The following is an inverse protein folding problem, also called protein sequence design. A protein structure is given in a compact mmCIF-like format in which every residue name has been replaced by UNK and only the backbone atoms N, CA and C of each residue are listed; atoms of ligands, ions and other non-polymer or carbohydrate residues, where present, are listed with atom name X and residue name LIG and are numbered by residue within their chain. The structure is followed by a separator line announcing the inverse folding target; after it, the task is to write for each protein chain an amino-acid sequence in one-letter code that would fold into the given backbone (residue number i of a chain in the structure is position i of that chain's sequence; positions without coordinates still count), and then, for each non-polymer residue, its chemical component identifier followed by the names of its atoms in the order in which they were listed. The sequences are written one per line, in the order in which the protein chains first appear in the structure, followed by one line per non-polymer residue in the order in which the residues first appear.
data_IF_554904994198
#
_entry.id   IF_554904994198
#
_cell.length_a   1.000
_cell.length_b   1.000
_cell.length_c   1.000
_cell.angle_alpha   90.00
_cell.angle_beta   90.00
_cell.angle_gamma   90.00
#
_symmetry.space_group_name_H-M   'P 1'
#
loop_
_entity.id
_entity.type
_entity.pdbx_description
1 polymer ?
#
# COMPACT_ATOMS: atom_id res chain seq x y z
N UNK A 1 -2.08 -42.42 -19.14
CA UNK A 1 -2.46 -41.49 -18.17
C UNK A 1 -0.77 -40.96 -17.58
N UNK A 2 -0.91 -39.85 -17.75
CA UNK A 2 0.29 -39.05 -17.53
C UNK A 2 -0.33 -37.18 -17.21
N UNK A 3 -0.35 -36.67 -15.97
CA UNK A 3 -0.90 -35.39 -15.56
C UNK A 3 0.02 -34.34 -16.70
N UNK A 4 -0.53 -33.58 -17.35
CA UNK A 4 -0.02 -32.03 -17.43
C UNK A 4 0.14 -31.17 -16.32
N UNK A 5 1.28 -30.16 -15.65
CA UNK A 5 1.26 -29.31 -14.74
C UNK A 5 0.93 -28.12 -15.77
N UNK A 6 -0.08 -27.88 -14.80
CA UNK A 6 -0.89 -26.25 -15.22
C UNK A 6 -0.29 -25.11 -15.25
N UNK A 7 1.07 -25.18 -14.83
CA UNK A 7 2.54 -23.81 -14.79
C UNK A 7 2.65 -22.52 -15.88
N UNK A 8 1.83 -22.99 -17.00
CA UNK A 8 2.19 -21.94 -18.17
C UNK A 8 1.14 -21.40 -18.82
N UNK A 9 -0.46 -21.56 -17.89
CA UNK A 9 -1.11 -20.87 -18.97
C UNK A 9 -1.52 -19.40 -18.24
N UNK A 10 -0.95 -19.16 -16.57
CA UNK A 10 -1.73 -17.89 -16.26
C UNK A 10 -1.45 -16.32 -16.38
N UNK A 11 0.17 -16.25 -17.22
CA UNK A 11 0.99 -15.75 -17.94
C UNK A 11 -0.01 -15.16 -19.43
N UNK A 12 -0.81 -15.35 -20.10
CA UNK A 12 -1.06 -14.71 -20.99
C UNK A 12 -2.56 -14.58 -21.06
N UNK A 13 -3.29 -14.37 -19.80
CA UNK A 13 -4.74 -13.92 -19.72
C UNK A 13 -4.86 -12.94 -18.93
N UNK A 14 -4.27 -11.96 -18.74
CA UNK A 14 -4.12 -10.68 -18.40
C UNK A 14 -4.65 -9.65 -18.76
N UNK A 15 -5.30 -9.79 -20.73
CA UNK A 15 -5.06 -9.20 -21.78
C UNK A 15 -6.64 -9.67 -22.18
N UNK A 16 -7.64 -9.68 -21.71
CA UNK A 16 -8.79 -10.10 -22.27
C UNK A 16 -10.24 -9.43 -21.48
N UNK A 17 -10.31 -8.86 -20.82
CA UNK A 17 -11.63 -8.10 -21.26
C UNK A 17 -11.55 -6.57 -20.86
N UNK A 18 -12.11 -5.82 -22.04
CA UNK A 18 -12.38 -4.99 -22.69
C UNK A 18 -13.65 -5.00 -23.70
N UNK A 19 -14.69 -5.40 -23.46
CA UNK A 19 -15.75 -4.73 -24.51
C UNK A 19 -16.79 -3.47 -24.09
N UNK A 20 -16.07 -3.01 -25.47
CA UNK A 20 -17.18 -1.70 -25.62
C UNK A 20 -18.60 -1.75 -25.83
N UNK A 21 -19.23 -1.55 -25.07
CA UNK A 21 -20.62 -1.14 -24.57
C UNK A 21 -20.98 -0.26 -24.98
N UNK A 22 -20.82 0.37 -26.46
CA UNK A 22 -21.69 1.67 -27.18
C UNK A 22 -22.74 1.55 -27.34
N UNK A 23 -23.52 2.43 -26.27
CA UNK A 23 -25.19 2.28 -26.63
C UNK A 23 -25.01 2.77 -28.05
N UNK A 24 -26.08 2.46 -28.63
CA UNK A 24 -26.29 2.48 -30.17
C UNK A 24 -27.62 3.37 -30.10
N UNK A 25 -27.31 4.62 -30.88
CA UNK A 25 -28.67 5.33 -31.41
C UNK A 25 -28.36 6.11 -32.58
N UNK A 26 -28.94 5.90 -33.45
CA UNK A 26 -29.40 6.49 -35.07
C UNK A 26 -28.74 5.56 -35.88
N UNK A 27 -29.82 4.78 -36.32
CA UNK A 27 -30.41 4.40 -38.09
C UNK A 27 -28.99 4.44 -39.19
N UNK A 28 -29.11 3.74 -40.28
CA UNK A 28 -29.39 3.51 -41.34
C UNK A 28 -28.12 3.32 -42.21
N UNK A 29 -28.57 1.94 -43.04
CA UNK A 29 -27.19 2.22 -44.31
C UNK A 29 -26.33 0.79 -44.73
N UNK A 30 -27.12 0.01 -45.43
CA UNK A 30 -26.43 -1.30 -46.32
C UNK A 30 -25.42 -0.84 -46.99
N UNK A 31 -24.19 -1.70 -46.44
CA UNK A 31 -23.42 -1.82 -47.77
C UNK A 31 -22.60 -3.17 -47.12
N UNK A 32 -22.53 -4.45 -48.04
CA UNK A 32 -21.97 -5.80 -47.96
C UNK A 32 -20.63 -5.29 -48.20
N UNK A 33 -19.65 -6.22 -47.82
CA UNK A 33 -18.19 -6.86 -48.40
C UNK A 33 -17.78 -8.20 -47.53
N UNK A 34 -17.25 -8.70 -48.11
CA UNK A 34 -16.77 -10.19 -48.04
C UNK A 34 -15.10 -10.16 -47.59
N UNK A 35 -14.96 -10.87 -46.46
CA UNK A 35 -13.76 -11.87 -46.47
C UNK A 35 -12.47 -11.29 -46.47
N UNK A 36 -11.87 -12.08 -45.76
CA UNK A 36 -10.51 -12.30 -45.43
C UNK A 36 -9.37 -11.34 -45.18
N UNK A 37 -8.36 -11.50 -44.17
CA UNK A 37 -7.23 -12.58 -43.97
C UNK A 37 -7.33 -12.22 -42.12
N UNK A 38 -6.68 -12.51 -41.40
CA UNK A 38 -5.86 -13.61 -41.13
C UNK A 38 -4.43 -13.76 -41.19
N UNK A 39 -4.12 -12.36 -39.77
CA UNK A 39 -2.78 -11.70 -39.45
C UNK A 39 -3.28 -11.71 -37.95
N UNK A 40 -3.06 -12.37 -37.10
CA UNK A 40 -2.64 -12.10 -35.39
C UNK A 40 -1.11 -11.43 -35.26
N UNK A 41 -1.44 -9.88 -35.36
CA UNK A 41 -0.75 -9.33 -34.95
C UNK A 41 -0.50 -9.15 -33.17
N UNK A 42 0.13 -9.83 -32.69
CA UNK A 42 0.34 -9.92 -31.54
C UNK A 42 1.34 -9.25 -31.14
N UNK A 43 0.29 -8.91 -29.96
CA UNK A 43 1.02 -7.67 -28.76
C UNK A 43 2.02 -7.87 -28.08
N UNK A 44 3.36 -7.38 -28.13
CA UNK A 44 4.79 -7.70 -27.91
C UNK A 44 4.65 -6.82 -26.48
N UNK A 45 4.64 -7.77 -25.25
CA UNK A 45 4.77 -7.38 -23.91
C UNK A 45 6.06 -6.19 -23.62
N UNK A 46 5.58 -5.35 -22.46
CA UNK A 46 7.05 -4.47 -21.71
C UNK A 46 8.02 -5.54 -21.76
N UNK A 47 9.42 -5.43 -22.28
CA UNK A 47 10.57 -5.47 -22.25
C UNK A 47 10.90 -6.10 -20.98
N UNK A 48 10.47 -5.97 -19.46
CA UNK A 48 10.86 -6.55 -17.86
C UNK A 48 10.33 -7.21 -17.85
N UNK A 49 8.73 -7.57 -18.22
CA UNK A 49 8.22 -8.87 -18.38
C UNK A 49 8.71 -9.73 -19.35
N UNK A 50 9.12 -9.68 -20.60
CA UNK A 50 9.61 -11.04 -21.68
C UNK A 50 11.20 -11.63 -21.63
N UNK A 51 11.45 -10.66 -20.37
CA UNK A 51 12.58 -11.35 -20.31
C UNK A 51 13.22 -12.60 -19.56
N UNK A 52 13.90 -13.67 -20.44
CA UNK A 52 14.08 -15.40 -20.34
C UNK A 52 13.69 -16.23 -19.04
N UNK A 53 13.83 -15.33 -17.84
CA UNK A 53 14.10 -16.26 -16.59
C UNK A 53 12.98 -17.35 -16.22
N UNK A 54 12.15 -17.31 -17.21
CA UNK A 54 11.05 -18.81 -16.87
C UNK A 54 11.21 -20.20 -17.28
N UNK A 55 12.66 -20.46 -17.65
CA UNK A 55 12.85 -21.38 -17.96
C UNK A 55 14.55 -21.62 -17.51
N UNK A 56 14.42 -21.72 -16.09
CA UNK A 56 15.39 -23.49 -15.61
C UNK A 56 15.02 -23.60 -14.44
N UNK A 57 15.02 -24.88 -13.68
CA UNK A 57 15.38 -24.75 -11.77
C UNK A 57 16.41 -23.49 -11.64
N UNK A 58 16.47 -22.18 -11.32
CA UNK A 58 17.97 -21.58 -10.97
C UNK A 58 16.99 -21.09 -9.54
N UNK A 59 17.15 -21.37 -8.09
CA UNK A 59 17.15 -20.53 -7.04
C UNK A 59 17.49 -19.58 -7.41
N UNK A 60 16.96 -18.32 -7.55
CA UNK A 60 17.01 -16.89 -7.38
C UNK A 60 17.67 -16.47 -6.39
N UNK A 61 19.42 -16.00 -6.40
CA UNK A 61 20.51 -15.84 -5.30
C UNK A 61 18.91 -15.12 -4.63
N UNK A 62 19.62 -15.61 -3.70
CA UNK A 62 18.69 -14.75 -2.10
C UNK A 62 19.13 -13.60 -2.12
N UNK A 63 18.95 -12.64 -2.25
CA UNK A 63 19.55 -10.59 -1.83
C UNK A 63 19.64 -10.60 -0.47
N UNK A 64 20.57 -10.71 0.42
CA UNK A 64 20.57 -10.96 1.71
C UNK A 64 20.35 -8.67 2.07
N UNK A 65 19.61 -9.00 3.44
CA UNK A 65 19.57 -7.74 3.57
C UNK A 65 20.00 -6.40 3.88
N UNK A 66 21.70 -6.85 3.74
CA UNK A 66 22.72 -5.85 3.19
C UNK A 66 22.34 -5.68 2.00
N UNK A 67 22.33 -6.38 0.69
CA UNK A 67 22.24 -6.46 -0.56
C UNK A 67 21.05 -5.41 -0.75
N UNK A 68 20.14 -5.76 -0.13
CA UNK A 68 18.67 -4.72 -0.40
C UNK A 68 18.41 -3.81 -0.07
N UNK A 69 19.31 -3.36 1.17
CA UNK A 69 19.55 -2.05 1.61
C UNK A 69 20.95 -1.10 0.49
N UNK A 70 22.01 -1.57 -0.01
CA UNK A 70 22.75 -0.57 -0.98
C UNK A 70 21.86 -0.79 -1.70
N UNK A 71 20.72 -1.26 -2.32
CA UNK A 71 20.67 -1.40 -4.02
C UNK A 71 19.42 -0.37 -4.03
N UNK A 72 18.30 -0.28 -2.75
CA UNK A 72 17.56 0.24 -2.30
C UNK A 72 17.87 2.10 -1.98
N UNK A 73 18.89 2.08 -0.89
CA UNK A 73 18.92 3.05 -0.09
C UNK A 73 20.54 3.05 0.20
N UNK A 74 21.00 3.41 -0.80
CA UNK A 74 22.65 3.86 -1.49
C UNK A 74 23.35 4.82 -0.28
N UNK A 75 22.22 6.07 0.08
CA UNK A 75 21.97 7.16 1.21
C UNK A 75 22.46 6.58 2.65
N UNK A 76 21.75 5.34 2.91
CA UNK A 76 22.13 5.24 4.60
C UNK A 76 23.01 4.55 4.90
N UNK A 77 24.35 4.07 3.90
CA UNK A 77 25.38 4.22 4.77
C UNK A 77 26.34 5.31 4.98
N UNK A 78 26.25 6.17 4.65
CA UNK A 78 27.22 7.41 5.00
C UNK A 78 26.65 7.60 6.60
N UNK A 79 27.50 6.90 6.86
CA UNK A 79 26.97 6.83 8.52
C UNK A 79 27.32 8.38 9.05
N UNK A 80 26.80 8.45 10.14
CA UNK A 80 27.40 9.95 10.95
C UNK A 80 29.09 10.07 10.67
N UNK A 81 29.53 10.79 10.56
CA UNK A 81 31.23 11.30 11.27
C UNK A 81 30.73 10.54 12.41
N UNK A 82 31.77 9.36 13.17
CA UNK A 82 32.26 9.08 14.53
C UNK A 82 32.96 9.84 14.77
N UNK A 83 32.60 11.13 15.41
CA UNK A 83 33.56 11.83 16.45
C UNK A 83 34.67 11.32 17.00
N UNK A 84 35.70 11.18 16.32
CA UNK A 84 37.43 10.42 16.72
C UNK A 84 37.53 11.98 17.41
N UNK A 85 38.11 11.13 18.51
CA UNK A 85 38.76 12.61 19.00
C UNK A 85 40.02 12.29 19.63
N UNK A 86 40.18 13.43 20.08
CA UNK A 86 42.27 13.54 20.58
C UNK A 86 42.80 14.52 19.31
N UNK A 87 42.98 15.70 19.47
CA UNK A 87 44.12 16.51 19.45
C UNK A 87 44.24 17.57 20.64
N UNK A 88 44.75 16.95 21.94
CA UNK A 88 45.03 18.63 22.47
C UNK A 88 46.36 19.27 21.72
N UNK A 89 45.80 20.64 21.89
CA UNK A 89 46.62 21.77 22.16
C UNK A 89 46.13 23.31 22.27
N UNK A 90 46.13 23.30 23.86
CA UNK A 90 46.29 24.59 24.38
C UNK A 90 47.34 25.54 24.24
N UNK A 91 47.45 26.71 23.60
CA UNK A 91 47.71 27.57 24.53
C UNK A 91 46.34 29.03 24.78
N UNK A 92 46.06 29.33 25.77
CA UNK A 92 46.50 30.44 26.35
C UNK A 92 45.76 31.84 25.69
N UNK A 93 44.87 32.41 26.54
CA UNK A 93 44.92 33.77 26.68
C UNK A 93 43.24 34.55 26.62
N UNK A 94 43.15 35.46 28.03
CA UNK A 94 42.08 35.85 27.69
C UNK A 94 41.04 36.58 28.96
N UNK A 95 41.13 36.83 30.33
CA UNK A 95 40.07 36.85 31.31
C UNK A 95 39.05 38.06 30.79
N UNK A 96 37.73 37.50 31.25
CA UNK A 96 37.00 38.39 31.51
C UNK A 96 35.40 38.48 32.94
N UNK A 97 36.02 38.61 33.75
CA UNK A 97 34.78 38.85 35.01
C UNK A 97 34.28 39.46 35.11
N UNK A 98 32.75 39.50 34.55
CA UNK A 98 31.62 40.49 35.76
C UNK A 98 30.49 40.04 35.54
N UNK A 99 29.17 39.72 36.32
CA UNK A 99 28.32 39.47 36.57
C UNK A 99 26.99 39.69 36.40
N UNK A 100 25.88 39.45 36.35
CA UNK A 100 24.52 39.85 35.38
C UNK A 100 23.32 38.74 35.90
N UNK A 101 22.64 39.35 36.80
CA UNK A 101 21.50 38.39 37.70
C UNK A 101 20.53 38.80 36.51
N UNK A 102 19.43 37.47 36.08
CA UNK A 102 18.10 38.35 35.51
C UNK A 102 16.80 36.98 35.31
N UNK A 103 15.90 36.81 36.08
CA UNK A 103 14.93 36.24 35.93
C UNK A 103 14.85 34.27 35.17
N UNK A 104 14.86 33.69 35.98
CA UNK A 104 13.84 32.19 35.53
C UNK A 104 12.70 32.56 34.68
N UNK A 105 13.00 32.37 32.99
CA UNK A 105 11.50 31.42 32.84
C UNK A 105 12.03 30.10 32.55
N UNK A 106 11.52 29.36 33.03
CA UNK A 106 11.26 27.66 33.40
C UNK A 106 10.47 27.65 31.95
N UNK A 107 11.38 27.40 30.76
CA UNK A 107 10.96 26.56 29.43
C UNK A 107 11.58 25.18 29.66
N UNK A 108 11.20 24.68 29.92
CA UNK A 108 11.07 22.87 29.80
C UNK A 108 12.24 22.91 28.48
N UNK A 109 13.48 22.28 29.01
CA UNK A 109 14.45 22.40 27.95
C UNK A 109 13.87 21.51 26.66
N UNK A 110 13.84 21.94 25.38
CA UNK A 110 13.20 21.13 24.39
C UNK A 110 14.24 19.76 24.53
N UNK A 111 14.12 18.43 24.32
CA UNK A 111 14.58 17.14 24.78
C UNK A 111 15.47 17.80 22.75
N UNK A 112 17.01 17.61 22.94
CA UNK A 112 17.77 17.47 21.71
C UNK A 112 17.29 16.34 21.23
N UNK A 113 16.75 16.26 19.95
CA UNK A 113 16.60 14.89 19.73
C UNK A 113 18.04 13.92 19.45
N UNK A 114 17.66 13.01 19.78
CA UNK A 114 18.66 12.02 20.00
C UNK A 114 19.16 11.20 18.65
N UNK A 115 20.15 10.59 18.74
CA UNK A 115 20.30 9.03 16.98
C UNK A 115 18.68 8.47 16.98
N UNK A 116 18.25 8.36 17.70
CA UNK A 116 16.73 7.75 17.53
C UNK A 116 15.97 8.19 16.82
N UNK A 117 15.90 9.75 16.30
CA UNK A 117 14.69 10.83 16.48
C UNK A 117 15.28 10.28 14.61
N UNK A 118 16.60 10.41 13.89
CA UNK A 118 16.70 10.48 12.54
C UNK A 118 16.51 9.04 12.58
N UNK A 119 17.17 7.87 12.87
CA UNK A 119 17.06 6.71 12.85
C UNK A 119 15.08 6.34 12.66
N UNK A 120 14.47 6.64 13.21
CA UNK A 120 13.01 6.52 13.06
C UNK A 120 12.22 7.25 12.35
N UNK A 121 12.80 8.43 11.75
CA UNK A 121 12.42 9.55 10.42
C UNK A 121 12.98 8.02 9.08
N UNK A 122 14.07 7.56 9.41
CA UNK A 122 14.88 6.91 8.39
C UNK A 122 13.93 5.52 7.97
N UNK A 123 13.55 5.07 9.15
CA UNK A 123 12.37 3.67 9.02
C UNK A 123 11.06 3.70 8.45
N UNK A 124 10.72 5.20 8.97
CA UNK A 124 9.33 5.52 8.09
C UNK A 124 9.54 5.98 7.08
N UNK A 125 10.50 6.65 6.46
CA UNK A 125 11.02 7.02 5.04
C UNK A 125 10.56 5.74 4.06
N UNK A 126 11.68 4.95 4.45
CA UNK A 126 12.11 4.00 3.81
C UNK A 126 10.75 2.98 3.45
N UNK A 127 10.20 2.96 5.02
CA UNK A 127 8.58 1.61 4.05
C UNK A 127 7.70 3.02 2.68
N UNK A 128 7.59 4.19 3.35
CA UNK A 128 6.62 4.47 2.28
C UNK A 128 7.52 4.85 0.91
N UNK A 129 9.12 4.45 1.19
CA UNK A 129 9.64 4.92 -0.26
C UNK A 129 9.72 3.49 -0.99
N UNK A 130 9.64 2.55 -0.60
CA UNK A 130 8.69 1.31 -1.26
C UNK A 130 7.46 1.13 -1.78
N UNK A 131 6.48 2.38 -1.26
CA UNK A 131 5.22 2.22 -2.24
C UNK A 131 5.06 3.00 -3.59
N UNK A 132 6.61 3.54 -3.98
CA UNK A 132 6.75 4.52 -5.10
C UNK A 132 6.68 3.81 -6.04
N UNK A 133 6.31 3.34 -7.37
CA UNK A 133 6.32 2.70 -8.36
C UNK A 133 7.42 2.78 -8.85
N UNK A 134 8.42 1.62 -9.50
CA UNK A 134 8.53 0.59 -9.23
C UNK A 134 8.97 -0.33 -8.28
N UNK A 135 9.53 0.69 -7.22
CA UNK A 135 9.94 -0.25 -6.07
C UNK A 135 9.28 -1.18 -5.42
N UNK A 136 7.56 -1.12 -4.92
CA UNK A 136 6.41 -1.71 -4.77
C UNK A 136 6.60 -2.86 -5.79
N UNK A 137 7.00 -3.09 -7.09
CA UNK A 137 6.67 -4.60 -7.72
C UNK A 137 7.29 -5.78 -7.44
N UNK A 138 8.30 -5.95 -6.96
CA UNK A 138 9.07 -7.19 -6.13
C UNK A 138 8.46 -8.08 -5.20
N UNK A 139 7.61 -7.24 -4.61
CA UNK A 139 6.56 -7.70 -3.66
C UNK A 139 5.56 -8.95 -4.50
N UNK A 140 4.92 -8.41 -5.59
CA UNK A 140 4.18 -9.41 -6.43
C UNK A 140 5.06 -10.00 -7.26
N UNK A 141 6.39 -10.31 -7.39
CA UNK A 141 7.05 -11.18 -7.51
C UNK A 141 8.37 -12.12 -6.31
N UNK A 142 7.27 -12.49 -5.18
CA UNK A 142 7.98 -13.45 -4.09
C UNK A 142 9.02 -13.20 -3.78
N UNK A 143 9.80 -11.70 -3.92
CA UNK A 143 10.66 -11.63 -2.87
C UNK A 143 10.58 -11.11 -1.78
N UNK A 144 10.15 -11.97 -1.09
CA UNK A 144 9.99 -11.73 0.65
C UNK A 144 10.85 -10.78 1.30
N UNK A 145 11.97 -10.70 0.78
CA UNK A 145 13.13 -10.15 1.61
C UNK A 145 13.65 -9.22 1.82
N UNK A 146 12.56 -7.89 0.76
CA UNK A 146 12.92 -6.67 0.74
C UNK A 146 12.18 -6.17 2.11
N UNK A 147 11.73 -6.47 2.82
CA UNK A 147 10.70 -5.62 3.78
C UNK A 147 11.14 -5.95 5.77
N UNK A 148 12.26 -6.88 5.86
CA UNK A 148 12.99 -7.40 6.73
C UNK A 148 13.33 -6.93 7.60
N UNK A 149 14.41 -5.42 6.82
CA UNK A 149 14.74 -4.61 7.92
C UNK A 149 13.95 -3.46 8.40
N UNK A 150 12.54 -3.49 8.34
CA UNK A 150 11.81 -2.12 9.01
C UNK A 150 10.77 -2.73 9.67
N UNK A 151 10.36 -3.82 9.30
CA UNK A 151 8.91 -4.43 10.32
C UNK A 151 9.42 -5.23 11.27
N UNK A 152 9.23 -5.88 12.56
CA UNK A 152 9.58 -7.18 13.27
C UNK A 152 8.54 -8.00 12.83
N UNK A 153 8.81 -9.40 13.16
CA UNK A 153 8.05 -10.40 12.24
C UNK A 153 6.76 -10.51 12.98
N UNK A 154 6.68 -10.47 14.11
CA UNK A 154 5.03 -10.32 14.84
C UNK A 154 4.62 -8.87 15.14
N UNK A 155 5.12 -7.54 13.78
CA UNK A 155 4.29 -6.23 14.01
C UNK A 155 2.86 -6.36 14.10
N UNK A 156 2.33 -5.66 14.63
CA UNK A 156 0.92 -5.74 15.01
C UNK A 156 0.34 -4.13 14.18
N UNK A 157 -0.55 -3.90 13.63
CA UNK A 157 -1.17 -2.65 13.35
C UNK A 157 -2.55 -2.39 12.93
N UNK A 158 -3.08 -1.33 13.19
CA UNK A 158 -3.91 -0.62 12.66
C UNK A 158 -3.85 0.12 11.05
N UNK A 159 -4.57 0.09 10.05
CA UNK A 159 -4.65 1.10 9.14
C UNK A 159 -6.38 1.48 8.99
N UNK A 160 -6.42 2.55 9.99
CA UNK A 160 -7.89 3.17 9.43
C UNK A 160 -8.37 3.88 7.94
N UNK A 161 -9.11 3.43 7.37
CA UNK A 161 -10.51 2.65 7.59
C UNK A 161 -10.24 1.12 7.14
N UNK A 162 -9.28 0.39 6.90
CA UNK A 162 -9.16 -0.69 6.33
C UNK A 162 -9.31 -1.56 7.20
N UNK A 163 -8.24 -1.93 8.14
CA UNK A 163 -8.67 -2.58 9.17
C UNK A 163 -7.63 -3.36 9.70
N UNK A 164 -7.46 -4.18 10.85
CA UNK A 164 -6.32 -4.39 11.37
C UNK A 164 -5.66 -5.52 10.84
N UNK A 165 -4.04 -5.57 10.97
CA UNK A 165 -3.03 -6.68 10.80
C UNK A 165 -2.28 -7.06 11.55
N UNK A 166 -1.63 -8.20 11.21
CA UNK A 166 -1.34 -9.51 12.58
C UNK A 166 -0.03 -10.28 11.69
N UNK A 167 1.35 -9.54 12.28
CA UNK A 167 2.48 -10.40 11.55
C UNK A 167 3.16 -9.88 10.48
N UNK A 168 3.93 -9.87 10.05
CA UNK A 168 4.86 -9.13 8.99
C UNK A 168 4.19 -9.13 7.73
N UNK A 169 3.97 -9.84 7.15
CA UNK A 169 3.00 -10.08 5.65
C UNK A 169 1.70 -9.84 5.52
N UNK A 170 1.14 -9.72 6.63
CA UNK A 170 -0.31 -8.73 6.58
C UNK A 170 0.15 -6.99 6.58
N UNK A 171 1.45 -6.65 6.95
CA UNK A 171 2.11 -5.81 6.91
C UNK A 171 2.27 -4.86 5.78
N UNK A 172 3.24 -5.68 5.14
CA UNK A 172 3.41 -5.15 3.80
C UNK A 172 2.90 -5.52 2.77
N UNK A 173 1.47 -6.60 2.70
CA UNK A 173 0.79 -6.46 1.80
C UNK A 173 0.06 -4.92 1.66
N UNK A 174 -0.22 -4.86 2.92
CA UNK A 174 -1.00 -3.59 2.89
C UNK A 174 -0.82 -2.50 2.50
N UNK A 175 0.92 -2.15 2.77
CA UNK A 175 2.05 -0.99 2.54
C UNK A 175 2.01 -0.95 1.30
N UNK A 176 2.23 -1.83 0.81
CA UNK A 176 3.07 -1.86 -0.79
C UNK A 176 2.28 -2.59 -1.95
N UNK A 177 1.44 -3.73 -1.28
CA UNK A 177 0.52 -4.38 -2.20
C UNK A 177 -0.86 -3.45 -2.81
N UNK A 178 -1.18 -2.88 -1.89
CA UNK A 178 -2.42 -1.80 -2.14
C UNK A 178 -2.16 -0.62 -2.59
N UNK A 179 -0.53 -0.15 -2.87
CA UNK A 179 -0.28 0.75 -3.85
C UNK A 179 -0.72 0.66 -5.26
N UNK A 180 -1.09 1.52 -5.53
CA UNK A 180 -1.61 1.57 -7.13
C UNK A 180 0.08 1.39 -8.13
N UNK A 181 -0.72 -0.03 -8.72
CA UNK A 181 0.14 -0.21 -10.04
C UNK A 181 -0.23 0.15 -11.32
N UNK A 182 0.58 0.88 -12.50
CA UNK A 182 -0.33 1.10 -13.48
C UNK A 182 -0.47 -0.24 -14.53
N UNK A 183 -2.07 -0.64 -14.43
CA UNK A 183 -2.61 -1.45 -15.33
C UNK A 183 -3.78 -1.18 -16.12
N UNK A 184 -3.40 -1.68 -17.43
CA UNK A 184 -4.51 -0.97 -18.50
C UNK A 184 -5.86 -1.64 -18.35
N UNK A 185 -7.07 -0.31 -18.17
CA UNK A 185 -6.43 0.95 -19.02
C UNK A 185 -6.05 2.12 -18.12
N UNK A 186 -5.69 1.63 -16.71
CA UNK A 186 -5.14 2.51 -15.79
C UNK A 186 -3.43 2.88 -15.57
N UNK A 187 -3.34 3.81 -16.15
CA UNK A 187 -1.87 4.30 -15.80
C UNK A 187 -1.39 5.22 -14.69
N UNK A 188 -2.10 5.36 -13.44
CA UNK A 188 -1.97 6.12 -12.24
C UNK A 188 -0.70 5.25 -11.44
N UNK A 189 0.09 5.61 -11.05
CA UNK A 189 0.80 5.15 -9.45
C UNK A 189 1.21 6.14 -8.78
N UNK A 190 1.78 5.49 -7.45
CA UNK A 190 2.51 6.85 -6.77
C UNK A 190 3.88 6.88 -7.28
N UNK A 191 4.30 7.83 -7.36
CA UNK A 191 5.58 8.34 -8.14
C UNK A 191 6.27 8.96 -7.02
N UNK A 192 5.87 9.31 -5.81
CA UNK A 192 6.47 10.30 -4.35
C UNK A 192 6.19 10.05 -3.52
N UNK A 193 6.67 9.40 -2.95
CA UNK A 193 6.42 9.46 -1.16
C UNK A 193 7.35 10.83 -0.30
N UNK A 194 6.89 11.34 0.04
CA UNK A 194 7.51 12.63 1.35
C UNK A 194 6.63 12.42 2.39
N UNK A 195 7.77 12.67 3.64
CA UNK A 195 7.52 12.85 5.13
C UNK A 195 7.05 14.09 5.34
N UNK A 196 5.93 14.69 5.49
CA UNK A 196 5.81 16.06 5.30
C UNK A 196 5.85 16.86 6.67
N UNK A 197 5.55 16.30 7.73
CA UNK A 197 5.52 15.79 9.35
C UNK A 197 6.31 14.93 9.85
N UNK A 198 7.20 14.94 11.25
CA UNK A 198 7.17 13.93 11.46
C UNK A 198 8.11 14.62 13.39
N UNK A 199 7.71 13.85 14.18
CA UNK A 199 8.42 13.97 15.18
C UNK A 199 8.46 12.43 16.07
N UNK A 200 9.41 12.35 16.99
CA UNK A 200 10.02 11.19 17.61
C UNK A 200 9.94 11.60 18.99
N UNK A 201 9.46 11.60 19.98
CA UNK A 201 9.57 11.75 21.54
C UNK A 201 10.31 10.94 22.60
N UNK A 202 10.03 10.03 21.67
CA UNK A 202 11.46 8.95 22.79
C UNK A 202 12.16 7.74 21.47
N UNK A 203 12.86 7.22 21.57
CA UNK A 203 13.36 6.42 21.12
C UNK A 203 12.24 5.46 20.86
N UNK A 204 11.68 4.69 21.16
CA UNK A 204 10.45 4.03 21.01
C UNK A 204 9.47 4.55 20.51
N UNK A 205 9.22 6.05 20.06
CA UNK A 205 7.45 5.94 19.89
C UNK A 205 8.06 7.44 18.44
N UNK A 206 7.12 7.28 17.28
CA UNK A 206 6.81 8.77 16.72
C UNK A 206 5.31 8.49 15.75
N UNK A 207 5.66 10.23 15.50
CA UNK A 207 4.27 10.21 14.37
C UNK A 207 4.56 10.97 13.30
N UNK A 208 3.85 10.70 12.63
CA UNK A 208 4.57 11.03 10.77
C UNK A 208 2.74 11.69 9.87
N UNK A 209 3.22 12.40 9.17
CA UNK A 209 2.25 13.06 8.10
C UNK A 209 2.93 12.52 7.07
N UNK A 210 2.55 11.56 6.22
CA UNK A 210 2.65 11.33 4.37
C UNK A 210 2.17 11.70 3.77
N UNK A 211 2.50 12.35 2.37
CA UNK A 211 2.12 12.73 1.25
C UNK A 211 2.40 11.90 -0.15
N UNK A 212 1.39 11.40 -0.59
CA UNK A 212 1.89 10.19 -1.32
C UNK A 212 1.09 10.95 -2.86
N UNK A 213 2.23 10.95 -3.72
CA UNK A 213 2.25 11.86 -4.84
C UNK A 213 1.79 10.96 -6.67
N UNK A 214 0.51 10.46 -6.79
CA UNK A 214 0.19 10.02 -7.84
C UNK A 214 0.03 10.56 -9.19
N UNK A 215 0.87 9.93 -10.05
CA UNK A 215 1.11 9.89 -11.44
C UNK A 215 0.83 9.47 -12.33
N UNK A 216 0.15 9.82 -13.92
CA UNK A 216 0.40 8.97 -14.62
C UNK A 216 1.68 8.61 -14.61
N UNK A 217 2.35 7.25 -15.03
CA UNK A 217 3.79 6.17 -15.32
C UNK A 217 3.84 5.68 -16.03
N UNK A 218 2.63 5.14 -16.95
CA UNK A 218 3.13 4.92 -18.30
C UNK A 218 2.26 5.51 -19.27
N UNK A 219 2.60 5.29 -20.55
CA UNK A 219 1.56 5.84 -21.46
C UNK A 219 2.12 7.42 -22.23
N UNK A 220 0.74 7.98 -22.97
CA UNK A 220 1.13 9.26 -23.70
C UNK A 220 1.23 10.70 -22.60
N UNK A 221 0.27 10.17 -21.22
CA UNK A 221 0.45 11.28 -20.15
C UNK A 221 1.17 11.19 -18.91
N UNK A 222 2.50 10.12 -19.08
CA UNK A 222 3.57 9.84 -18.50
C UNK A 222 4.09 11.13 -17.70
N UNK A 223 4.06 11.27 -16.76
CA UNK A 223 4.86 12.56 -15.59
C UNK A 223 3.50 13.02 -15.43
N UNK A 224 2.46 13.24 -15.72
CA UNK A 224 1.39 14.07 -15.74
C UNK A 224 0.82 13.82 -13.84
N UNK A 225 0.26 14.86 -13.14
CA UNK A 225 -0.04 15.01 -11.97
C UNK A 225 -1.34 14.69 -12.13
N UNK A 226 -1.74 13.71 -10.94
CA UNK A 226 -3.41 13.05 -10.96
C UNK A 226 -4.23 13.83 -10.01
N UNK A 227 -2.94 13.18 -8.51
CA UNK A 227 -3.54 13.93 -7.19
C UNK A 227 -2.50 13.44 -6.31
N UNK A 228 -2.99 13.75 -4.73
CA UNK A 228 -2.36 13.42 -3.83
C UNK A 228 -2.88 12.80 -2.80
N UNK A 229 -2.29 11.73 -2.02
CA UNK A 229 -3.24 10.95 -1.02
C UNK A 229 -2.87 11.23 0.35
N UNK A 230 -2.89 11.39 1.63
CA UNK A 230 -1.85 11.81 2.57
C UNK A 230 -2.64 10.69 3.53
N UNK A 231 -1.46 10.58 4.33
CA UNK A 231 -1.63 9.38 5.65
C UNK A 231 -0.82 10.18 6.88
N UNK A 232 -1.59 9.53 7.83
CA UNK A 232 -1.07 9.96 9.13
C UNK A 232 -1.01 8.77 10.02
N UNK A 233 0.26 8.55 11.04
CA UNK A 233 0.24 7.35 11.91
C UNK A 233 0.99 7.62 12.84
N UNK A 234 1.17 6.94 14.07
CA UNK A 234 2.00 6.96 15.06
C UNK A 234 2.32 5.29 14.83
N UNK A 235 3.53 5.30 15.40
CA UNK A 235 5.07 4.63 15.39
C UNK A 235 5.26 3.65 16.51
N UNK A 236 5.60 2.43 16.92
CA UNK A 236 6.55 2.03 17.96
C UNK A 236 7.86 1.30 17.25
N UNK A 237 8.23 1.62 17.72
CA UNK A 237 10.03 0.58 17.56
C UNK A 237 10.52 -0.11 18.60
N UNK A 238 11.10 -1.28 18.33
CA UNK A 238 12.21 -2.28 19.03
C UNK A 238 13.31 -1.38 19.14
N UNK A 239 14.36 -1.94 19.72
CA UNK A 239 15.54 -1.62 20.57
C UNK A 239 16.30 -0.63 18.99
N UNK A 240 15.65 -1.93 17.68
CA UNK A 240 17.10 -1.91 16.61
C UNK A 240 16.29 -0.62 15.61
N UNK A 241 15.28 -0.53 15.80
CA UNK A 241 14.65 0.91 15.47
C UNK A 241 13.47 -0.08 13.98
N UNK A 242 13.24 -1.15 14.05
CA UNK A 242 11.82 -2.21 13.55
C UNK A 242 10.97 -1.33 13.93
N UNK A 243 10.00 -1.38 13.21
CA UNK A 243 8.81 -1.15 13.74
C UNK A 243 7.81 -2.83 14.09
N UNK A 244 7.46 -2.34 15.16
CA UNK A 244 6.84 -3.06 16.31
C UNK A 244 5.36 -3.25 16.30
N UNK A 245 5.15 -1.98 16.26
CA UNK A 245 3.58 -1.57 16.06
C UNK A 245 3.42 -0.09 15.30
N UNK A 246 2.07 -0.21 14.76
CA UNK A 246 1.45 1.13 14.02
C UNK A 246 0.10 1.54 13.92
N UNK A 247 -0.37 2.68 14.04
CA UNK A 247 -1.48 3.12 13.81
C UNK A 247 -1.61 4.15 13.12
N UNK A 248 -2.38 3.79 11.95
CA UNK A 248 -1.97 4.51 10.16
C UNK A 248 -3.36 5.42 10.11
N UNK A 249 -3.63 6.30 9.61
CA UNK A 249 -5.03 7.11 9.20
C UNK A 249 -4.97 7.38 8.08
N UNK A 250 -5.63 6.79 7.01
CA UNK A 250 -6.09 7.69 5.61
C UNK A 250 -7.09 8.21 5.42
N UNK A 251 -7.63 9.63 5.82
CA UNK A 251 -8.65 10.32 6.15
C UNK A 251 -9.22 10.61 5.03
N UNK A 252 -9.43 10.37 3.49
CA UNK A 252 -10.30 10.89 2.82
C UNK A 252 -9.90 10.05 1.85
N UNK A 253 -9.85 8.25 2.11
CA UNK A 253 -9.78 7.73 1.23
C UNK A 253 -10.77 7.41 0.17
N UNK A 254 -12.17 7.40 -0.22
CA UNK A 254 -12.95 7.03 -0.65
C UNK A 254 -13.00 8.39 -1.83
N UNK A 255 -12.78 9.66 -1.62
CA UNK A 255 -12.59 11.07 -2.05
C UNK A 255 -11.00 10.61 -3.18
N UNK A 256 -10.39 10.08 -2.35
CA UNK A 256 -8.85 9.26 -3.25
C UNK A 256 -9.28 8.50 -4.74
N UNK A 257 -9.98 7.41 -4.11
CA UNK A 257 -10.13 6.87 -4.81
C UNK A 257 -11.32 6.75 -6.23
N UNK A 258 -11.82 7.43 -5.94
CA UNK A 258 -12.80 8.70 -6.64
C UNK A 258 -12.01 9.07 -8.08
N UNK A 259 -10.89 9.70 -7.41
CA UNK A 259 -9.89 10.79 -8.47
C UNK A 259 -8.93 10.07 -9.12
N UNK A 260 -8.69 8.89 -8.55
CA UNK A 260 -8.00 7.60 -9.35
C UNK A 260 -8.84 7.03 -10.38
N UNK A 261 -9.62 6.78 -10.44
CA UNK A 261 -10.60 6.21 -10.99
C UNK A 261 -11.74 6.95 -11.93
N UNK A 262 -11.69 8.19 -11.50
CA UNK A 262 -12.45 9.03 -12.49
C UNK A 262 -11.68 10.31 -12.61
N UNK A 263 -10.53 10.95 -13.05
CA UNK A 263 -9.77 11.90 -13.28
C UNK A 263 -10.86 13.02 -13.49
N UNK A 264 -11.46 13.29 -14.28
CA UNK A 264 -12.63 14.12 -14.69
C UNK A 264 -13.39 14.73 -13.17
N UNK A 265 -13.67 13.69 -12.46
CA UNK A 265 -14.41 14.30 -11.07
C UNK A 265 -13.63 15.52 -10.50
N UNK A 266 -13.89 16.44 -10.54
CA UNK A 266 -13.20 17.77 -10.29
C UNK A 266 -14.08 18.59 -9.45
N UNK A 267 -15.41 18.35 -8.74
CA UNK A 267 -16.16 18.58 -7.99
C UNK A 267 -16.87 17.20 -7.50
N UNK A 268 -16.48 17.31 -5.42
CA UNK A 268 -17.66 16.30 -4.68
C UNK A 268 -18.22 16.80 -4.29
N UNK A 269 -20.33 16.61 -4.67
CA UNK A 269 -21.30 17.20 -4.63
C UNK A 269 -21.54 16.89 -3.32
N UNK A 270 -21.75 17.69 -2.26
CA UNK A 270 -21.97 17.08 -0.75
C UNK A 270 -20.63 16.70 -0.09
N UNK A 271 -19.56 16.82 -0.67
CA UNK A 271 -17.93 16.55 0.11
C UNK A 271 -17.27 15.27 -0.32
N UNK A 272 -17.98 14.38 -0.66
CA UNK A 272 -17.83 12.87 -1.05
C UNK A 272 -17.75 12.42 -2.69
N UNK A 273 -17.13 11.53 -2.73
CA UNK A 273 -16.94 11.32 -4.16
C UNK A 273 -18.00 10.09 -4.32
N UNK A 274 -19.06 10.04 -5.05
CA UNK A 274 -20.23 8.86 -4.87
C UNK A 274 -20.23 8.28 -6.66
N UNK A 275 -19.67 6.88 -6.44
CA UNK A 275 -19.95 5.98 -7.61
C UNK A 275 -21.19 6.35 -8.17
N UNK A 276 -20.98 6.04 -9.22
CA UNK A 276 -22.41 6.50 -10.45
C UNK A 276 -22.86 4.36 -10.23
N UNK A 277 -24.34 4.04 -10.82
CA UNK A 277 -24.53 3.02 -11.26
C UNK A 277 -23.72 1.73 -11.96
N UNK A 278 -23.01 3.03 -13.17
CA UNK A 278 -22.14 2.11 -13.74
C UNK A 278 -21.05 1.84 -13.09
N UNK A 279 -20.36 2.74 -12.29
CA UNK A 279 -19.27 2.03 -11.52
C UNK A 279 -19.16 0.88 -10.60
N UNK A 280 -20.30 1.05 -9.91
CA UNK A 280 -20.85 0.27 -9.03
C UNK A 280 -21.02 -1.05 -9.99
N UNK A 281 -21.64 -1.46 -11.02
CA UNK A 281 -21.68 -2.74 -11.50
C UNK A 281 -19.88 -3.23 -12.32
N UNK A 282 -19.43 -1.81 -12.65
CA UNK A 282 -18.36 -2.03 -13.36
C UNK A 282 -17.08 -2.75 -12.49
N UNK A 283 -17.85 -1.81 -11.13
CA UNK A 283 -16.42 -2.86 -9.83
C UNK A 283 -17.23 -4.58 -9.54
N UNK A 284 -18.41 -4.22 -9.50
CA UNK A 284 -19.01 -5.56 -9.13
C UNK A 284 -18.07 -6.73 -10.22
N UNK A 285 -18.41 -6.12 -11.13
CA UNK A 285 -18.10 -7.23 -12.08
C UNK A 285 -16.63 -7.34 -12.67
N UNK A 286 -15.61 -6.65 -12.04
CA UNK A 286 -14.19 -6.57 -11.99
C UNK A 286 -13.59 -7.74 -10.51
N UNK A 287 -14.37 -7.50 -9.48
CA UNK A 287 -14.53 -7.89 -8.01
C UNK A 287 -14.48 -9.61 -8.97
N UNK A 288 -15.92 -9.96 -9.47
CA UNK A 288 -16.10 -11.36 -10.17
C UNK A 288 -15.27 -11.83 -11.16
N UNK A 289 -14.29 -11.01 -11.68
CA UNK A 289 -13.63 -11.69 -12.67
C UNK A 289 -12.27 -11.98 -11.97
N UNK A 290 -11.81 -11.32 -11.31
CA UNK A 290 -10.56 -11.33 -10.38
C UNK A 290 -10.84 -12.60 -9.71
N UNK A 291 -11.75 -12.92 -8.54
CA UNK A 291 -12.00 -13.61 -8.12
C UNK A 291 -11.90 -14.97 -8.50
N UNK A 292 -12.38 -15.07 -10.00
CA UNK A 292 -12.76 -16.19 -10.52
C UNK A 292 -11.18 -16.94 -11.83
N UNK A 293 -10.38 -15.70 -11.71
CA UNK A 293 -9.03 -16.20 -12.09
C UNK A 293 -7.81 -16.46 -11.10
N UNK A 294 -8.12 -15.76 -9.37
CA UNK A 294 -7.40 -16.59 -8.27
C UNK A 294 -7.50 -17.27 -7.79
N UNK A 295 -8.78 -17.39 -7.44
CA UNK A 295 -9.47 -17.99 -6.09
C UNK A 295 -10.38 -19.32 -6.60
N UNK A 296 -9.27 -20.09 -6.81
CA UNK A 296 -9.14 -21.65 -7.87
C UNK A 296 -9.38 -22.49 -6.61
N UNK A 297 -10.01 -24.16 -7.17
CA UNK A 297 -9.56 -24.62 -6.38
C UNK A 297 -9.98 -25.68 -4.98
N UNK A 298 -8.75 -25.07 -4.07
CA UNK A 298 -9.34 -25.24 -2.32
C UNK A 298 -9.88 -23.72 -1.85
N UNK A 299 -9.22 -22.81 -2.85
CA UNK A 299 -9.95 -20.81 -2.75
C UNK A 299 -11.23 -20.88 -3.41
N UNK A 300 -11.90 -21.00 -3.46
CA UNK A 300 -12.40 -21.25 -4.77
C UNK A 300 -13.92 -21.14 -3.72
N UNK A 301 -14.81 -19.65 -4.02
CA UNK A 301 -15.83 -18.92 -3.25
C UNK A 301 -16.88 -18.50 -3.70
N UNK A 302 -16.95 -18.73 -5.35
CA UNK A 302 -18.08 -18.31 -6.01
C UNK A 302 -18.04 -19.75 -7.21
N UNK A 303 -19.05 -20.71 -7.47
CA UNK A 303 -19.55 -21.58 -8.19
C UNK A 303 -19.31 -21.22 -9.64
N UNK A 304 -19.88 -19.80 -10.16
CA UNK A 304 -19.64 -18.77 -11.09
C UNK A 304 -19.24 -17.01 -11.05
N UNK A 305 -19.35 -16.80 -12.28
CA UNK A 305 -18.58 -15.53 -11.92
C UNK A 305 -20.22 -14.92 -12.24
N UNK A 306 -21.43 -15.56 -12.66
CA UNK A 306 -22.29 -14.71 -12.87
C UNK A 306 -23.68 -14.79 -11.06
N UNK A 307 -22.77 -16.07 -10.14
CA UNK A 307 -23.55 -16.18 -9.00
C UNK A 307 -22.98 -15.11 -7.88
N UNK A 308 -21.34 -14.92 -8.54
CA UNK A 308 -21.00 -14.01 -7.56
C UNK A 308 -21.11 -12.46 -8.02
N UNK A 309 -21.85 -12.18 -9.15
CA UNK A 309 -22.25 -10.77 -9.31
C UNK A 309 -23.77 -10.49 -8.88
N UNK A 310 -24.59 -11.50 -8.65
CA UNK A 310 -25.77 -11.68 -8.06
C UNK A 310 -25.44 -11.65 -6.57
N UNK A 311 -24.44 -11.94 -6.03
CA UNK A 311 -24.18 -11.96 -4.80
C UNK A 311 -24.01 -10.38 -4.29
N UNK A 312 -22.80 -10.12 -4.92
CA UNK A 312 -22.17 -8.43 -4.60
C UNK A 312 -23.46 -7.56 -5.33
N UNK A 313 -23.95 -7.78 -6.11
CA UNK A 313 -25.43 -6.77 -6.45
C UNK A 313 -26.26 -6.54 -5.08
N UNK A 314 -26.45 -7.85 -4.31
CA UNK A 314 -26.78 -7.85 -3.34
C UNK A 314 -26.49 -7.11 -2.27
N UNK A 315 -25.49 -7.03 -2.07
CA UNK A 315 -25.11 -6.27 -0.49
C UNK A 315 -24.43 -4.67 -1.08
N UNK A 316 -24.70 -3.89 0.23
CA UNK A 316 -24.79 -2.23 0.00
C UNK A 316 -22.84 -1.99 -0.69
N UNK A 317 -23.15 -1.27 -1.58
CA UNK A 317 -21.90 -1.34 -1.85
C UNK A 317 -20.69 -0.17 -1.19
N UNK A 318 -21.19 0.13 -0.10
CA UNK A 318 -20.30 0.70 0.72
C UNK A 318 -19.82 2.27 0.33
N UNK A 319 -18.37 2.37 1.21
CA UNK A 319 -17.14 3.81 1.28
C UNK A 319 -16.04 2.90 1.62
N UNK A 320 -15.01 3.57 0.75
CA UNK A 320 -13.81 3.33 1.15
C UNK A 320 -13.17 3.96 2.32
N UNK A 321 -14.36 4.83 3.07
CA UNK A 321 -13.86 5.84 4.13
C UNK A 321 -14.48 4.54 5.29
N UNK A 322 -14.99 3.05 5.23
CA UNK A 322 -15.33 2.51 5.87
C UNK A 322 -15.26 1.33 5.32
N UNK A 323 -14.00 0.79 5.26
CA UNK A 323 -13.56 -0.30 4.01
C UNK A 323 -13.56 -1.61 4.75
N UNK A 324 -13.81 -1.74 5.92
CA UNK A 324 -14.83 -3.13 6.62
C UNK A 324 -15.90 -2.71 6.30
N UNK A 325 -16.65 -4.08 6.78
CA UNK A 325 -17.73 -4.08 6.75
C UNK A 325 -18.60 -5.37 5.85
N UNK A 326 -19.85 -6.00 5.92
CA UNK A 326 -20.17 -6.83 4.76
C UNK A 326 -20.58 -5.99 3.19
N UNK A 327 -19.90 -5.50 2.98
CA UNK A 327 -19.96 -4.67 1.32
C UNK A 327 -18.99 -4.77 0.17
N UNK A 328 -19.39 -4.34 -1.02
CA UNK A 328 -18.79 -4.28 -2.21
C UNK A 328 -17.73 -3.57 -2.14
N UNK A 329 -17.05 -2.93 -1.19
CA UNK A 329 -15.88 -1.98 -1.50
C UNK A 329 -14.63 -2.68 -0.72
N UNK A 330 -15.16 -3.46 0.90
CA UNK A 330 -14.21 -3.85 1.44
C UNK A 330 -13.84 -5.62 0.42
N UNK A 331 -15.02 -5.98 -0.50
CA UNK A 331 -14.33 -7.10 -1.35
C UNK A 331 -13.47 -6.44 -2.55
N UNK A 332 -13.52 -5.00 -2.81
CA UNK A 332 -12.59 -4.96 -3.75
C UNK A 332 -11.98 -4.75 -3.25
N UNK A 333 -11.16 -3.92 -1.94
CA UNK A 333 -9.85 -4.30 -1.50
C UNK A 333 -8.89 -5.56 -1.42
N UNK A 334 -10.01 -6.48 -0.87
CA UNK A 334 -9.45 -7.97 -0.92
C UNK A 334 -9.32 -8.92 -1.80
N UNK A 335 -10.26 -8.03 -3.61
CA UNK A 335 -9.63 -9.31 -4.27
C UNK A 335 -8.21 -8.77 -4.64
N UNK A 336 -7.89 -7.49 -4.39
CA UNK A 336 -5.82 -7.10 -5.47
C UNK A 336 -5.66 -7.70 -4.82
N UNK A 337 -5.53 -8.40 -3.72
CA UNK A 337 -4.89 -8.92 -2.47
C UNK A 337 -4.44 -10.49 -3.37
N UNK A 338 -5.54 -11.13 -3.95
CA UNK A 338 -5.45 -12.38 -4.37
C UNK A 338 -4.85 -12.78 -4.79
N UNK A 339 -3.95 -12.26 -5.81
CA UNK A 339 -2.86 -12.48 -6.62
C UNK A 339 -1.46 -13.28 -5.66
N UNK A 340 -1.49 -11.98 -4.64
CA UNK A 340 -0.37 -12.25 -3.36
C UNK A 340 -0.38 -13.54 -2.55
N UNK A 341 -1.96 -13.98 -1.73
CA UNK A 341 -2.01 -14.73 -0.93
C UNK A 341 -3.62 -14.80 -1.43
N UNK A 342 -3.77 -15.90 -2.39
CA UNK A 342 -5.35 -16.20 -2.66
C UNK A 342 -5.61 -17.13 -1.29
N UNK A 343 -4.79 -18.00 -0.54
CA UNK A 343 -5.25 -18.73 0.80
C UNK A 343 -5.68 -18.02 1.85
N UNK A 344 -5.18 -17.12 1.83
CA UNK A 344 -5.84 -15.63 3.10
C UNK A 344 -7.39 -14.77 2.46
N UNK A 345 -6.61 -14.23 0.92
CA UNK A 345 -7.64 -13.36 0.25
C UNK A 345 -9.07 -13.53 -0.08
N UNK A 346 -8.79 -15.00 -0.39
CA UNK A 346 -10.58 -15.58 -1.09
C UNK A 346 -11.44 -15.56 -0.30
N UNK A 347 -11.47 -16.05 0.81
CA UNK A 347 -12.18 -16.01 1.80
C UNK A 347 -12.96 -15.01 2.00
N UNK A 348 -12.46 -13.46 1.98
CA UNK A 348 -12.78 -12.23 2.25
C UNK A 348 -13.31 -11.69 0.96
N UNK A 349 -13.09 -12.02 -0.41
CA UNK A 349 -14.10 -11.95 -1.34
C UNK A 349 -15.83 -13.08 -1.37
N UNK A 350 -15.74 -14.08 -0.67
CA UNK A 350 -16.75 -14.97 -1.07
C UNK A 350 -17.76 -14.31 0.08
N UNK A 351 -19.15 -14.91 -0.53
CA UNK A 351 -20.66 -14.80 0.29
C UNK A 351 -20.38 -14.22 1.89
N UNK A 352 -19.33 -14.65 2.67
CA UNK A 352 -19.73 -14.78 3.91
C UNK A 352 -18.52 -13.60 4.36
N UNK A 353 -17.92 -13.22 3.74
CA UNK A 353 -16.81 -12.28 3.99
C UNK A 353 -15.45 -12.66 4.48
N UNK A 354 -15.98 -14.10 4.97
CA UNK A 354 -14.42 -14.80 5.46
C UNK A 354 -14.43 -14.19 6.68
N UNK A 355 -14.48 -13.66 7.20
CA UNK A 355 -14.68 -13.09 9.28
C UNK A 355 -14.22 -11.46 8.98
N UNK A 356 -13.73 -11.09 7.69
CA UNK A 356 -12.80 -9.66 7.28
C UNK A 356 -13.76 -8.67 6.55
N UNK A 357 -14.80 -9.00 5.95
CA UNK A 357 -15.70 -8.29 4.96
C UNK A 357 -17.35 -8.39 5.54
N UNK A 358 -17.29 -8.54 7.11
CA UNK A 358 -18.45 -8.39 8.05
C UNK A 358 -18.58 -7.29 8.85
N UNK A 359 -20.09 -7.03 8.62
CA UNK A 359 -20.55 -5.89 9.72
C UNK A 359 -19.83 -5.61 11.23
N UNK A 360 -19.00 -5.23 11.87
CA UNK A 360 -18.22 -4.83 12.95
C UNK A 360 -19.01 -4.48 13.99
N UNK A 361 -18.86 -4.61 15.49
CA UNK A 361 -19.61 -3.50 16.12
C UNK A 361 -18.58 -2.19 16.10
N UNK A 362 -18.87 -1.05 16.56
CA UNK A 362 -17.90 0.09 16.13
C UNK A 362 -16.77 0.21 17.30
N UNK A 363 -17.16 -0.54 18.60
CA UNK A 363 -16.15 -0.63 19.58
C UNK A 363 -15.32 -1.22 19.60
N UNK A 364 -15.74 -2.26 18.86
CA UNK A 364 -14.51 -3.37 18.13
C UNK A 364 -13.64 -2.90 17.19
N UNK A 365 -13.93 -1.84 16.63
CA UNK A 365 -13.17 -1.78 15.20
C UNK A 365 -12.45 -0.69 15.88
N UNK A 366 -12.85 0.32 16.36
CA UNK A 366 -12.18 1.97 17.01
C UNK A 366 -11.69 2.11 18.11
N UNK A 367 -11.60 1.24 18.62
CA UNK A 367 -11.62 1.67 20.43
C UNK A 367 -10.87 -0.02 21.41
N UNK A 368 -10.63 -0.63 20.47
CA UNK A 368 -9.83 -2.28 20.45
C UNK A 368 -8.43 -1.88 20.91
N UNK A 369 -7.72 -1.21 21.28
CA UNK A 369 -6.19 -1.12 21.47
C UNK A 369 -6.03 -2.28 22.00
N UNK A 370 -6.49 -2.44 23.33
CA UNK A 370 -5.79 -3.24 24.39
C UNK A 370 -5.73 -4.91 23.73
N UNK A 371 -7.03 -5.07 22.56
CA UNK A 371 -6.95 -6.49 22.09
C UNK A 371 -6.05 -6.54 20.83
N UNK A 372 -5.72 -5.16 20.04
CA UNK A 372 -4.75 -5.48 18.98
C UNK A 372 -3.62 -5.35 19.32
N UNK A 373 -2.97 -4.38 20.41
CA UNK A 373 -1.97 -4.14 20.23
C UNK A 373 -1.17 -4.27 21.77
N UNK A 374 -2.33 -5.35 22.39
CA UNK A 374 -1.65 -5.51 23.98
C UNK A 374 -1.31 -4.32 24.92
N UNK A 375 -2.04 -3.09 24.53
CA UNK A 375 -1.50 -1.89 25.52
C UNK A 375 -2.49 -0.53 25.11
N UNK A 376 -3.43 -0.14 25.48
CA UNK A 376 -3.98 1.57 25.50
C UNK A 376 -3.11 2.57 25.19
N UNK A 377 -2.13 2.21 25.91
CA UNK A 377 -1.14 3.13 25.89
C UNK A 377 0.35 2.79 24.75
N UNK A 378 -0.04 2.29 23.90
CA UNK A 378 1.35 1.10 23.41
C UNK A 378 1.94 2.61 22.20
N UNK A 379 1.69 3.69 21.95
CA UNK A 379 1.97 5.03 21.34
C UNK A 379 2.39 6.32 22.46
N UNK A 380 2.52 5.76 23.89
CA UNK A 380 3.02 6.66 24.71
C UNK A 380 4.88 6.83 24.78
N UNK A 381 5.29 7.35 25.36
CA UNK A 381 6.33 7.53 25.87
C UNK A 381 6.71 7.00 27.02
N UNK A 382 8.00 5.91 27.59
CA UNK A 382 7.60 6.04 29.21
C UNK A 382 8.13 6.50 29.87
N UNK A 383 7.33 6.64 30.85
CA UNK A 383 7.46 7.95 31.84
C UNK A 383 6.41 8.92 32.02
N UNK A 384 5.50 9.20 30.50
CA UNK A 384 4.89 10.11 30.27
C UNK A 384 3.65 9.63 30.83
N UNK A 385 3.08 10.25 32.04
CA UNK A 385 1.39 9.66 32.82
C UNK A 385 0.89 10.72 32.06
N UNK A 386 -0.22 10.51 31.13
CA UNK A 386 -1.15 11.37 30.73
C UNK A 386 -2.17 12.26 32.15
#
# INVERSE_FOLDING_TARGET
MKFLSISSLALALLLACSYDVKSNSANAGLMRRKNHDGSHDGFKLPPFLQSHWHTKHLVAPKMTAAEAMDYYFPLLRRGCPSDGGDNDDNPDSGGGNSPGNGTSGGGVPEPVPGNWSIRNLNTVSSVYNLTVYPKNLPLFLNETDIGLPFFNENVTGRVTPLGNFSGYEDSIEYFWGLAPVPVDPSTAAISQAVVTHFTSGCPEVASSMVELTVTNVVGPNNGTFITKLKQIAFWRFDTTGRIIAYDAWIPNLQNFVGKITDPSVGIYSGGGYVPSTTDMTTTEGQICQLQAQFCTGGNQVYSSVDECIGVLMSKPYGTFDEAWGDNVVCRRVHVLLTPLRPAVHCAHVGPTGGGKCVDPNYNDVYFDDEELFGSNSIFQCPGDSL
#
